data_IF_466754214225
#
_entry.id   IF_466754214225
#
_cell.length_a   1.000
_cell.length_b   1.000
_cell.length_c   1.000
_cell.angle_alpha   90.00
_cell.angle_beta   90.00
_cell.angle_gamma   90.00
#
_symmetry.space_group_name_H-M   'P 1'
#
loop_
_entity.id
_entity.type
_entity.pdbx_description
1 polymer ?
#
# COMPACT_ATOMS: atom_id res chain seq x y z
N UNK A 1 -13.62 -3.06 12.93
CA UNK A 1 -12.99 -2.41 13.75
C UNK A 1 -13.01 -2.82 15.27
N UNK A 2 -13.03 -3.25 16.48
CA UNK A 2 -12.98 -3.31 17.75
C UNK A 2 -13.20 -1.82 17.97
N UNK A 3 -14.29 -1.25 18.09
CA UNK A 3 -13.88 -0.10 18.92
C UNK A 3 -13.38 0.53 20.28
N UNK A 4 -12.21 -0.49 20.99
CA UNK A 4 -11.83 -0.31 22.10
C UNK A 4 -10.49 -0.23 22.12
N UNK A 5 -10.05 -0.64 21.40
CA UNK A 5 -8.14 0.33 21.02
C UNK A 5 -7.88 0.61 19.80
N UNK A 6 -6.84 1.13 19.95
CA UNK A 6 -6.01 1.71 18.37
C UNK A 6 -4.80 1.09 18.68
N UNK A 7 -3.98 0.82 17.38
CA UNK A 7 -2.25 0.74 17.24
C UNK A 7 -1.82 1.56 16.64
N UNK A 8 -1.09 1.43 18.04
CA UNK A 8 -0.12 2.94 18.28
C UNK A 8 1.31 2.43 17.80
N UNK A 9 2.28 3.53 17.36
CA UNK A 9 3.71 2.91 16.71
C UNK A 9 4.04 4.12 18.05
N UNK A 10 5.44 3.84 18.89
CA UNK A 10 5.83 4.02 20.02
C UNK A 10 7.04 3.45 20.25
N UNK A 11 8.34 3.92 20.40
CA UNK A 11 9.51 3.35 20.64
C UNK A 11 10.05 2.14 19.83
N UNK A 12 9.33 2.37 18.59
CA UNK A 12 10.01 1.51 17.37
C UNK A 12 9.02 0.58 17.28
N UNK A 13 8.25 0.16 18.36
CA UNK A 13 6.78 -1.05 18.07
C UNK A 13 5.87 -0.67 17.81
N UNK A 14 4.81 -1.73 17.57
CA UNK A 14 3.44 -1.37 17.46
C UNK A 14 3.16 -2.04 18.89
N UNK A 15 1.82 -1.30 19.46
CA UNK A 15 1.20 -1.75 20.66
C UNK A 15 -0.42 -1.20 20.40
N UNK A 16 -1.30 -2.16 21.11
CA UNK A 16 -2.63 -1.78 21.05
C UNK A 16 -3.21 -0.91 22.69
N UNK A 17 -3.41 0.33 22.24
CA UNK A 17 -3.98 1.03 23.11
C UNK A 17 -5.31 2.11 23.38
N UNK A 18 -6.24 2.30 24.59
CA UNK A 18 -7.25 3.01 24.59
C UNK A 18 -7.03 3.91 23.65
N UNK A 19 -8.33 4.14 23.09
CA UNK A 19 -8.55 5.67 21.57
C UNK A 19 -8.38 6.54 22.17
N UNK A 20 -7.92 7.43 21.69
CA UNK A 20 -7.79 8.62 22.30
C UNK A 20 -8.66 9.68 22.23
N UNK A 21 -8.94 10.65 22.83
CA UNK A 21 -10.54 11.57 22.58
C UNK A 21 -10.94 12.19 21.20
N UNK A 22 -9.93 12.30 20.66
CA UNK A 22 -10.20 13.06 19.33
C UNK A 22 -11.10 11.87 18.25
N UNK A 23 -10.49 10.41 18.35
CA UNK A 23 -11.07 9.66 17.67
C UNK A 23 -12.50 9.03 18.33
N UNK A 24 -12.59 8.90 19.89
CA UNK A 24 -13.98 8.99 20.40
C UNK A 24 -15.05 9.88 19.56
N UNK A 25 -14.34 11.59 19.82
CA UNK A 25 -15.05 12.41 19.02
C UNK A 25 -15.44 12.56 17.93
N UNK A 26 -14.71 12.00 16.38
CA UNK A 26 -14.60 11.44 15.11
C UNK A 26 -15.96 10.17 15.19
N UNK A 27 -15.62 9.45 15.80
CA UNK A 27 -16.70 8.14 16.18
C UNK A 27 -17.88 8.62 16.68
N UNK A 28 -17.94 9.66 17.30
CA UNK A 28 -19.37 10.39 18.00
C UNK A 28 -20.09 11.01 16.46
N UNK A 29 -19.44 11.51 15.92
CA UNK A 29 -19.91 12.76 14.36
C UNK A 29 -20.16 11.75 13.60
N UNK A 30 -19.30 10.23 13.50
CA UNK A 30 -19.46 9.05 12.47
C UNK A 30 -20.85 8.63 12.64
N UNK A 31 -21.30 8.02 14.11
CA UNK A 31 -22.90 7.22 14.35
C UNK A 31 -24.16 8.10 13.97
N UNK A 32 -23.78 9.03 13.75
CA UNK A 32 -25.45 9.61 13.19
C UNK A 32 -25.51 8.54 11.71
N UNK A 33 -24.48 8.18 11.10
CA UNK A 33 -24.52 7.74 9.52
C UNK A 33 -24.36 8.44 8.35
N UNK A 34 -24.71 9.30 8.83
CA UNK A 34 -24.84 10.48 7.45
C UNK A 34 -23.25 11.02 6.94
N UNK A 35 -22.54 10.80 7.67
CA UNK A 35 -20.84 11.18 7.77
C UNK A 35 -20.10 10.11 7.84
N UNK A 36 -19.48 10.12 6.57
CA UNK A 36 -18.25 8.66 6.31
C UNK A 36 -17.31 9.22 7.10
N UNK A 37 -16.91 8.33 8.25
CA UNK A 37 -15.40 8.07 8.84
C UNK A 37 -14.43 8.93 8.69
N UNK A 38 -14.11 8.96 7.00
CA UNK A 38 -12.88 9.99 6.78
C UNK A 38 -13.16 11.55 7.01
N UNK A 39 -14.38 11.88 6.86
CA UNK A 39 -14.79 13.02 6.49
C UNK A 39 -15.28 13.42 8.27
N UNK A 40 -15.65 12.37 8.91
CA UNK A 40 -15.67 12.69 10.73
C UNK A 40 -14.02 12.95 11.34
N UNK A 41 -13.21 12.11 10.71
CA UNK A 41 -11.96 12.45 11.01
C UNK A 41 -11.45 13.83 11.15
N UNK A 42 -11.98 14.06 9.95
CA UNK A 42 -11.56 15.47 9.14
C UNK A 42 -11.96 16.35 10.43
N UNK A 43 -12.90 16.44 10.30
CA UNK A 43 -13.90 17.29 11.39
C UNK A 43 -13.61 17.18 12.61
N UNK A 44 -13.44 16.09 13.25
CA UNK A 44 -12.89 16.08 14.61
C UNK A 44 -11.38 16.47 14.72
N UNK A 45 -10.66 16.12 14.03
CA UNK A 45 -9.02 17.03 13.90
C UNK A 45 -9.08 18.20 13.53
N UNK A 46 -9.96 19.00 12.76
CA UNK A 46 -10.27 19.97 12.21
C UNK A 46 -8.89 20.38 11.24
N UNK A 47 -8.87 19.28 10.44
CA UNK A 47 -7.39 18.79 9.47
C UNK A 47 -7.79 17.84 8.09
N UNK A 48 -7.57 18.66 7.19
CA UNK A 48 -7.74 17.50 6.16
C UNK A 48 -6.26 16.54 5.92
N UNK A 49 -6.49 14.82 5.71
CA UNK A 49 -5.67 14.10 5.13
C UNK A 49 -4.53 15.09 3.83
N UNK A 50 -3.28 14.19 4.51
CA UNK A 50 -2.48 14.00 3.09
C UNK A 50 -2.71 12.66 2.51
N UNK A 51 -2.45 12.23 1.04
CA UNK A 51 -2.66 11.73 0.33
C UNK A 51 -1.65 11.37 -0.21
N UNK A 52 -1.06 10.02 -0.19
CA UNK A 52 0.06 9.14 -0.82
C UNK A 52 -0.81 8.09 -1.42
N UNK A 53 -1.07 8.11 -2.86
CA UNK A 53 -1.25 6.86 -3.78
C UNK A 53 -0.62 6.21 -4.29
N UNK A 54 -0.91 4.80 -5.00
CA UNK A 54 -0.27 4.26 -5.84
C UNK A 54 -1.57 3.83 -7.16
N UNK A 55 -1.09 4.11 -8.40
CA UNK A 55 -2.11 3.60 -9.78
C UNK A 55 -3.54 4.01 -8.94
N UNK A 56 -3.59 5.90 -8.67
CA UNK A 56 -5.39 6.12 -8.73
C UNK A 56 -6.01 5.45 -9.62
N UNK A 57 -7.31 5.15 -9.35
CA UNK A 57 -8.41 4.53 -10.53
C UNK A 57 -8.60 3.35 -10.82
N UNK A 58 -7.47 2.41 -10.35
CA UNK A 58 -7.22 1.00 -10.51
C UNK A 58 -7.69 0.15 -9.61
N UNK A 59 -7.96 -1.04 -10.15
CA UNK A 59 -8.56 -2.33 -8.90
C UNK A 59 -7.36 -2.25 -7.92
N UNK A 60 -6.44 -2.54 -8.83
CA UNK A 60 -4.99 -2.43 -7.18
C UNK A 60 -4.50 -1.19 -6.82
N UNK A 61 -5.43 -0.50 -6.41
CA UNK A 61 -4.90 0.88 -5.80
C UNK A 61 -4.70 0.68 -4.45
N UNK A 62 -3.56 1.32 -4.10
CA UNK A 62 -3.64 1.41 -2.27
C UNK A 62 -3.12 3.09 -2.02
N UNK A 63 -3.43 3.10 -0.78
CA UNK A 63 -3.56 4.88 -0.36
C UNK A 63 -3.23 4.52 0.66
N UNK A 64 -2.39 5.56 1.52
CA UNK A 64 -2.08 6.29 2.64
C UNK A 64 -2.62 7.48 2.57
N UNK A 65 -3.69 7.40 3.61
CA UNK A 65 -4.17 8.73 4.28
C UNK A 65 -3.45 9.22 5.63
N UNK A 66 -3.08 10.43 6.32
CA UNK A 66 -2.41 10.76 6.75
C UNK A 66 -2.82 11.81 7.58
N UNK A 67 -3.14 12.34 8.63
CA UNK A 67 -3.73 13.62 9.46
C UNK A 67 -2.58 13.75 10.47
N UNK A 68 -2.22 15.18 10.64
CA UNK A 68 -1.49 15.66 11.44
C UNK A 68 -2.22 15.97 12.29
N UNK A 69 -2.36 15.70 13.60
CA UNK A 69 -2.62 16.45 15.16
C UNK A 69 -2.03 17.58 15.52
N UNK A 70 -2.84 18.34 15.60
CA UNK A 70 -2.51 19.80 16.23
C UNK A 70 -2.32 19.86 17.70
N UNK A 71 -3.01 19.37 18.07
CA UNK A 71 -2.91 19.62 20.35
C UNK A 71 -2.58 18.39 21.03
N UNK A 72 -2.89 17.21 20.08
CA UNK A 72 -1.50 16.10 20.89
C UNK A 72 -0.06 15.82 20.10
N UNK A 73 0.22 16.90 18.80
CA UNK A 73 1.03 16.09 18.55
C UNK A 73 1.23 14.88 17.68
N UNK A 74 2.03 14.73 16.91
CA UNK A 74 2.44 13.17 16.56
C UNK A 74 0.74 13.01 14.48
N UNK A 75 0.74 12.05 14.20
CA UNK A 75 -0.05 11.16 13.25
C UNK A 75 -0.64 10.30 13.57
N UNK A 76 -1.72 10.33 12.45
CA UNK A 76 -2.97 9.33 12.36
C UNK A 76 -2.36 8.84 11.18
N UNK A 77 -2.67 7.63 10.56
CA UNK A 77 -2.00 7.14 9.53
C UNK A 77 -3.51 5.73 8.89
N UNK A 78 -4.16 5.65 8.13
CA UNK A 78 -4.74 4.92 7.29
C UNK A 78 -4.43 4.49 6.35
N UNK A 79 -4.00 3.15 6.06
CA UNK A 79 -3.79 2.04 4.76
C UNK A 79 -4.82 1.46 4.17
N UNK A 80 -5.37 1.64 3.17
CA UNK A 80 -6.53 1.80 2.33
C UNK A 80 -6.43 1.43 1.09
N UNK A 81 -7.59 0.63 0.50
CA UNK A 81 -7.92 0.31 -0.52
C UNK A 81 -8.91 1.26 -1.18
N UNK A 82 -9.34 0.89 -2.46
CA UNK A 82 -10.28 1.68 -2.83
C UNK A 82 -11.72 1.36 -2.45
N UNK A 83 -11.87 0.08 -1.41
CA UNK A 83 -12.74 -0.46 -0.63
C UNK A 83 -12.88 -0.49 0.84
N UNK A 84 -11.97 -0.56 1.34
CA UNK A 84 -11.48 -0.78 2.58
C UNK A 84 -10.42 0.04 3.08
N UNK A 85 -10.51 0.27 4.89
CA UNK A 85 -9.12 0.49 5.70
C UNK A 85 -8.61 -0.94 5.60
N UNK A 86 -7.59 -1.16 5.33
CA UNK A 86 -6.54 -2.02 6.04
C UNK A 86 -6.02 -2.22 7.09
N UNK A 87 -5.67 -1.22 7.75
CA UNK A 87 -5.02 -0.51 8.83
C UNK A 87 -5.09 0.86 9.16
N UNK A 88 -5.14 0.95 10.49
CA UNK A 88 -4.86 2.25 10.67
C UNK A 88 -3.74 2.56 12.48
N UNK A 89 -2.86 3.57 12.31
CA UNK A 89 -2.35 3.49 13.33
C UNK A 89 -2.08 4.95 13.25
N UNK A 90 -1.86 4.87 14.68
CA UNK A 90 -1.45 6.13 15.52
C UNK A 90 -0.21 6.49 15.98
N UNK A 91 0.62 7.54 15.93
CA UNK A 91 2.22 8.18 15.76
C UNK A 91 2.19 8.83 16.69
N UNK A 92 1.77 9.23 17.86
CA UNK A 92 1.77 10.40 18.77
C UNK A 92 2.90 10.92 18.83
N UNK A 93 4.51 10.56 19.18
CA UNK A 93 6.00 11.15 18.90
C UNK A 93 6.14 11.89 17.69
N UNK A 94 6.08 12.69 17.35
CA UNK A 94 6.74 13.74 16.32
C UNK A 94 8.01 13.06 15.75
N UNK A 95 9.19 12.55 16.66
CA UNK A 95 10.52 12.12 16.29
C UNK A 95 10.28 10.61 15.70
N UNK A 96 9.26 9.57 15.95
CA UNK A 96 8.88 8.70 15.43
C UNK A 96 8.59 8.56 13.90
N UNK A 97 8.08 9.35 13.95
CA UNK A 97 7.00 9.47 12.73
C UNK A 97 8.35 9.26 11.32
N UNK A 98 9.76 9.69 11.28
CA UNK A 98 10.45 9.47 10.02
C UNK A 98 10.66 7.91 9.95
N UNK A 99 11.38 7.40 11.14
CA UNK A 99 11.56 6.16 11.17
C UNK A 99 9.55 4.94 10.98
N UNK A 100 8.72 5.41 11.56
CA UNK A 100 7.54 4.87 11.23
C UNK A 100 6.80 4.79 9.41
N UNK A 101 7.27 6.44 9.04
CA UNK A 101 6.98 6.75 7.36
C UNK A 101 8.04 5.31 6.18
N UNK A 102 9.53 4.98 6.64
CA UNK A 102 10.49 4.71 6.24
C UNK A 102 10.40 2.97 6.06
N UNK A 103 9.49 2.63 7.69
CA UNK A 103 9.57 1.21 7.80
C UNK A 103 8.16 0.62 7.44
N UNK A 104 7.47 1.68 7.36
CA UNK A 104 5.62 1.13 7.03
C UNK A 104 5.41 1.35 5.80
N UNK A 105 5.51 2.85 5.91
CA UNK A 105 4.49 3.68 4.88
C UNK A 105 4.91 3.17 3.82
N UNK A 106 6.57 3.07 3.30
CA UNK A 106 7.39 3.34 2.11
C UNK A 106 7.23 2.03 1.93
N UNK A 107 7.61 0.64 2.54
CA UNK A 107 7.33 -0.35 1.97
C UNK A 107 5.62 -1.14 1.69
N UNK A 108 4.85 -0.47 1.98
CA UNK A 108 3.63 -0.77 1.89
C UNK A 108 3.12 -0.08 -0.24
N UNK A 109 3.59 1.00 -0.03
CA UNK A 109 3.67 1.62 -1.40
C UNK A 109 4.17 1.21 -2.25
N UNK A 110 5.68 0.36 -2.02
CA UNK A 110 6.42 -0.31 -2.99
C UNK A 110 6.05 -1.70 -3.43
N UNK A 111 5.10 -2.46 -2.21
CA UNK A 111 4.60 -3.29 -2.67
C UNK A 111 3.52 -3.52 -3.48
N UNK A 112 2.45 -2.94 -3.40
CA UNK A 112 1.68 -2.12 -3.88
C UNK A 112 2.28 -1.79 -5.70
N UNK A 113 3.10 -1.17 -5.41
CA UNK A 113 3.69 -0.35 -7.02
C UNK A 113 4.07 -1.54 -7.40
N UNK A 114 4.91 -2.85 -7.02
CA UNK A 114 5.49 -3.79 -8.02
C UNK A 114 4.05 -4.96 -7.98
N UNK A 115 2.81 -5.01 -6.72
CA UNK A 115 1.77 -6.00 -7.64
C UNK A 115 1.10 -5.37 -8.81
N UNK A 116 0.81 -3.96 -8.88
CA UNK A 116 0.34 -3.24 -9.83
C UNK A 116 1.00 -3.50 -11.35
N UNK A 117 2.13 -3.16 -11.38
CA UNK A 117 3.19 -3.34 -12.42
C UNK A 117 3.39 -5.04 -12.75
N UNK A 118 3.15 -6.07 -11.75
CA UNK A 118 3.04 -7.32 -12.50
C UNK A 118 1.94 -7.55 -12.82
N UNK A 119 0.56 -7.05 -12.61
CA UNK A 119 -0.81 -7.27 -12.77
C UNK A 119 -0.68 -6.63 -14.32
N UNK A 120 -0.06 -5.63 -14.52
CA UNK A 120 -0.26 -4.77 -15.99
C UNK A 120 0.58 -5.68 -16.83
N UNK A 121 1.36 -6.17 -16.52
CA UNK A 121 2.45 -6.87 -17.20
C UNK A 121 1.77 -8.39 -17.76
N UNK A 122 1.06 -8.80 -16.88
CA UNK A 122 0.24 -10.12 -16.64
C UNK A 122 -0.89 -10.09 -17.95
N UNK A 123 -1.46 -9.06 -17.90
CA UNK A 123 -2.20 -8.83 -18.73
C UNK A 123 -2.41 -8.21 -20.15
N UNK A 124 -0.91 -7.81 -20.05
CA UNK A 124 -0.39 -7.57 -21.56
C UNK A 124 0.36 -8.77 -22.11
N UNK A 125 0.82 -10.02 -21.09
CA UNK A 125 1.11 -11.12 -22.28
C UNK A 125 -0.69 -11.86 -22.68
N UNK A 126 -1.15 -11.98 -21.72
CA UNK A 126 -2.65 -12.46 -21.81
C UNK A 126 -3.44 -11.92 -23.46
N UNK A 127 -2.78 -10.57 -23.67
CA UNK A 127 -3.54 -10.23 -24.70
C UNK A 127 -2.98 -10.02 -25.90
N UNK A 128 -1.16 -9.84 -25.74
CA UNK A 128 -0.30 -10.25 -26.83
C UNK A 128 -0.26 -11.93 -27.44
N UNK A 129 -0.21 -12.83 -26.36
CA UNK A 129 -0.58 -14.14 -26.81
C UNK A 129 -2.00 -14.79 -27.05
N UNK A 130 -3.01 -14.20 -27.57
CA UNK A 130 -4.06 -14.50 -28.33
C UNK A 130 -3.98 -15.07 -29.75
N UNK A 131 -2.89 -14.99 -30.44
CA UNK A 131 -2.23 -15.01 -31.52
C UNK A 131 -1.09 -16.56 -31.73
N UNK A 132 -0.75 -16.98 -30.67
CA UNK A 132 -0.13 -18.57 -30.69
C UNK A 132 -0.75 -19.93 -30.02
N UNK A 133 -1.76 -19.90 -30.61
CA UNK A 133 -2.57 -21.25 -30.41
C UNK A 133 -2.69 -22.03 -31.81
N UNK A 134 -2.53 -21.29 -32.87
CA UNK A 134 -2.12 -21.91 -34.47
C UNK A 134 -1.33 -22.42 -34.86
N UNK A 135 0.21 -21.98 -34.49
CA UNK A 135 1.48 -22.31 -34.55
C UNK A 135 2.64 -22.43 -33.43
N UNK A 136 2.32 -23.72 -32.99
CA UNK A 136 2.97 -24.68 -32.26
C UNK A 136 3.66 -25.93 -32.99
N UNK A 137 4.47 -25.94 -33.89
CA UNK A 137 5.24 -26.80 -34.29
C UNK A 137 5.50 -28.12 -33.16
N UNK A 138 4.98 -29.19 -32.90
CA UNK A 138 5.18 -30.32 -31.81
C UNK A 138 6.48 -30.08 -32.08
N UNK A 139 7.12 -30.31 -30.68
CA UNK A 139 8.54 -30.86 -30.20
C UNK A 139 8.86 -31.58 -31.14
N UNK A 140 10.41 -31.00 -32.01
CA UNK A 140 10.80 -31.86 -32.87
C UNK A 140 12.50 -31.05 -33.58
N UNK A 141 12.10 -30.05 -33.94
CA UNK A 141 13.02 -28.95 -34.69
C UNK A 141 13.46 -27.82 -34.05
N UNK A 142 14.32 -27.51 -33.07
CA UNK A 142 15.17 -26.21 -32.70
C UNK A 142 16.60 -26.31 -33.12
N UNK A 143 16.84 -25.72 -34.17
CA UNK A 143 17.90 -25.37 -34.57
C UNK A 143 19.19 -24.67 -33.39
N UNK A 144 20.25 -25.49 -33.54
CA UNK A 144 20.94 -25.39 -32.20
C UNK A 144 21.05 -23.44 -31.86
N UNK A 145 21.45 -23.14 -30.68
CA UNK A 145 21.64 -21.91 -30.46
C UNK A 145 22.82 -21.68 -31.00
N UNK A 146 23.07 -19.97 -32.02
CA UNK A 146 24.06 -19.52 -32.57
C UNK A 146 25.62 -19.47 -31.22
N UNK A 147 26.14 -20.13 -31.11
CA UNK A 147 27.18 -20.08 -30.77
C UNK A 147 28.21 -18.99 -29.94
N UNK A 148 27.30 -17.66 -30.92
CA UNK A 148 27.96 -16.51 -29.25
C UNK A 148 26.54 -16.46 -28.12
N UNK A 149 25.73 -17.10 -28.42
CA UNK A 149 25.20 -16.82 -27.16
C UNK A 149 25.19 -18.04 -26.21
N UNK A 150 25.88 -18.75 -26.58
CA UNK A 150 26.82 -19.62 -25.43
C UNK A 150 27.61 -18.97 -24.88
N UNK A 151 28.41 -18.40 -25.66
CA UNK A 151 29.46 -17.63 -24.95
C UNK A 151 29.35 -16.93 -23.75
N UNK A 152 28.20 -15.69 -24.17
CA UNK A 152 27.48 -14.44 -23.29
C UNK A 152 27.30 -15.03 -22.04
N UNK A 153 26.51 -16.51 -22.49
CA UNK A 153 25.88 -17.44 -20.95
C UNK A 153 26.91 -17.93 -19.79
N UNK A 154 28.30 -18.22 -20.54
CA UNK A 154 29.29 -18.40 -19.63
C UNK A 154 29.66 -17.48 -18.89
N UNK A 155 30.22 -16.34 -19.25
CA UNK A 155 30.56 -15.20 -18.88
C UNK A 155 30.50 -14.74 -17.31
N UNK A 156 28.67 -15.04 -17.02
CA UNK A 156 28.35 -14.65 -16.21
C UNK A 156 28.48 -15.65 -14.57
N UNK A 157 29.09 -16.30 -14.78
CA UNK A 157 29.68 -17.34 -13.92
C UNK A 157 30.89 -17.67 -13.07
N UNK A 158 31.40 -16.83 -12.90
CA UNK A 158 32.77 -16.99 -12.40
C UNK A 158 32.76 -14.90 -12.28
N UNK A 159 32.14 -14.74 -11.28
CA UNK A 159 33.10 -14.31 -9.79
C UNK A 159 31.65 -14.02 -9.04
#
# INVERSE_FOLDING_TARGET
MNNDTITTFMYGEMTEIRPPEWMRRAQAICSGGEIPWQAALTRALNAVPHRESIAPNKPDAAQVLTWVLREEGGHYVEFCTPHHILDAVWVPEKAEWLPFRTKHILPFLQAYAAMATANSLQRLLQHVAPATEGQIPRSGEHKPLPPAWLQAAQWGTSR
#
